data_IF_098360041347
#
_entry.id   IF_098360041347
#
_cell.length_a   1.000
_cell.length_b   1.000
_cell.length_c   1.000
_cell.angle_alpha   90.00
_cell.angle_beta   90.00
_cell.angle_gamma   90.00
#
_symmetry.space_group_name_H-M   'P 1'
#
loop_
_entity.id
_entity.type
_entity.pdbx_description
1 polymer ?
#
# COMPACT_ATOMS: atom_id res chain seq x y z
N UNK A 1 -18.45 32.77 -2.04
CA UNK A 1 -18.70 31.59 -2.06
C UNK A 1 -18.19 30.75 -0.36
N UNK A 2 -19.04 30.33 0.45
CA UNK A 2 -19.14 30.20 1.70
C UNK A 2 -18.12 29.03 1.77
N UNK A 3 -17.09 29.10 2.35
CA UNK A 3 -16.09 28.19 2.82
C UNK A 3 -16.78 27.32 4.11
N UNK A 4 -17.47 26.30 3.66
CA UNK A 4 -18.37 25.14 4.69
C UNK A 4 -16.83 24.51 5.15
N UNK A 5 -16.88 24.70 6.61
CA UNK A 5 -15.95 24.02 7.27
C UNK A 5 -15.81 22.59 7.27
N UNK A 6 -14.62 22.06 6.49
CA UNK A 6 -14.32 20.68 6.35
C UNK A 6 -14.95 19.59 7.09
N UNK A 7 -15.39 18.66 6.13
CA UNK A 7 -16.51 17.31 7.26
C UNK A 7 -15.51 16.86 8.07
N UNK A 8 -16.28 16.82 9.34
CA UNK A 8 -15.51 16.13 10.94
C UNK A 8 -16.58 14.82 10.71
N UNK A 9 -15.60 13.53 11.82
CA UNK A 9 -16.46 12.89 12.29
C UNK A 9 -15.91 11.65 11.54
N UNK A 10 -16.87 10.49 11.09
CA UNK A 10 -16.80 9.05 11.03
C UNK A 10 -17.41 9.23 9.75
N UNK A 11 -16.64 8.47 8.96
CA UNK A 11 -17.32 8.38 7.25
C UNK A 11 -17.24 6.96 7.55
N UNK A 12 -18.67 6.23 6.67
CA UNK A 12 -18.56 5.03 6.54
C UNK A 12 -18.71 5.12 4.80
N UNK A 13 -17.98 4.25 4.38
CA UNK A 13 -18.10 3.96 2.61
C UNK A 13 -18.48 2.64 2.34
N UNK A 14 -17.59 1.49 2.76
CA UNK A 14 -17.67 0.32 2.46
C UNK A 14 -18.65 -0.91 3.55
N UNK A 15 -18.96 -1.45 3.51
CA UNK A 15 -19.64 -2.60 4.50
C UNK A 15 -18.43 -3.57 4.78
N UNK A 16 -17.98 -4.51 5.99
CA UNK A 16 -17.04 -5.69 5.59
C UNK A 16 -17.39 -6.83 4.82
N UNK A 17 -18.76 -6.81 5.06
CA UNK A 17 -18.68 -7.75 4.06
C UNK A 17 -18.76 -7.63 2.41
N UNK A 18 -18.89 -6.38 2.20
CA UNK A 18 -19.22 -5.99 0.73
C UNK A 18 -17.49 -6.57 0.34
N UNK A 19 -16.49 -5.70 1.30
CA UNK A 19 -15.12 -5.77 1.07
C UNK A 19 -14.69 -7.08 1.37
N UNK A 20 -15.28 -8.01 2.24
CA UNK A 20 -14.96 -9.65 2.11
C UNK A 20 -15.53 -10.22 0.99
N UNK A 21 -16.58 -10.37 -0.22
CA UNK A 21 -16.68 -10.39 -1.31
C UNK A 21 -16.12 -10.05 -2.48
N UNK A 22 -15.73 -8.62 -2.17
CA UNK A 22 -14.62 -8.11 -3.13
C UNK A 22 -13.64 -8.66 -3.26
N UNK A 23 -13.27 -9.21 -2.05
CA UNK A 23 -11.49 -9.39 -2.13
C UNK A 23 -11.42 -11.13 -2.33
N UNK A 24 -12.81 -11.88 -2.14
CA UNK A 24 -13.04 -13.43 -2.58
C UNK A 24 -13.21 -13.39 -4.11
N UNK A 25 -14.11 -12.25 -4.80
CA UNK A 25 -13.88 -12.33 -6.22
C UNK A 25 -12.78 -12.08 -7.02
N UNK A 26 -12.19 -11.40 -6.69
CA UNK A 26 -10.81 -10.73 -7.41
C UNK A 26 -9.86 -12.26 -7.53
N UNK A 27 -10.11 -12.86 -5.95
CA UNK A 27 -8.77 -14.28 -5.98
C UNK A 27 -9.32 -15.35 -7.15
N UNK A 28 -10.38 -15.62 -6.61
CA UNK A 28 -11.58 -16.73 -7.63
C UNK A 28 -11.42 -16.33 -8.67
N UNK A 29 -11.77 -15.17 -9.79
CA UNK A 29 -11.77 -14.69 -10.56
C UNK A 29 -10.21 -14.61 -11.82
N UNK A 30 -9.38 -14.33 -10.39
CA UNK A 30 -7.47 -14.37 -10.73
C UNK A 30 -7.37 -15.85 -11.67
N UNK A 31 -7.87 -17.01 -10.80
CA UNK A 31 -7.55 -17.82 -11.09
C UNK A 31 -8.10 -18.51 -12.80
N UNK A 32 -9.06 -18.01 -13.20
CA UNK A 32 -9.53 -17.33 -14.95
C UNK A 32 -8.54 -17.57 -15.57
N UNK A 33 -7.07 -17.05 -15.57
CA UNK A 33 -5.70 -17.22 -16.00
C UNK A 33 -5.50 -18.31 -16.58
N UNK A 34 -5.87 -19.57 -16.05
CA UNK A 34 -6.13 -21.02 -16.71
C UNK A 34 -7.10 -21.57 -17.59
N UNK A 35 -7.86 -20.80 -17.74
CA UNK A 35 -9.14 -20.72 -19.20
C UNK A 35 -9.60 -19.75 -20.13
N UNK A 36 -8.62 -19.02 -20.08
CA UNK A 36 -8.84 -17.89 -20.90
C UNK A 36 -7.49 -17.79 -21.71
N UNK A 37 -7.65 -17.12 -22.85
CA UNK A 37 -6.34 -17.49 -23.96
C UNK A 37 -5.21 -16.40 -23.39
N UNK A 38 -3.97 -16.98 -23.68
CA UNK A 38 -3.06 -16.49 -23.76
C UNK A 38 -1.79 -15.61 -24.33
N UNK A 39 -1.83 -14.23 -24.30
CA UNK A 39 -0.70 -13.90 -24.92
C UNK A 39 0.06 -13.16 -24.20
N UNK A 40 1.61 -13.41 -25.04
CA UNK A 40 2.97 -12.16 -24.02
C UNK A 40 2.21 -11.03 -23.52
N UNK A 41 2.13 -9.86 -24.35
CA UNK A 41 0.97 -9.16 -24.23
C UNK A 41 0.19 -8.78 -22.90
N UNK A 42 -0.32 -9.60 -22.61
CA UNK A 42 -1.74 -10.38 -21.57
C UNK A 42 -0.53 -10.11 -20.20
N UNK A 43 0.91 -10.49 -20.38
CA UNK A 43 1.39 -11.46 -19.06
C UNK A 43 2.12 -9.94 -18.36
N UNK A 44 2.66 -8.69 -19.86
CA UNK A 44 3.06 -7.80 -19.80
C UNK A 44 2.21 -6.66 -19.37
N UNK A 45 1.14 -6.85 -19.48
CA UNK A 45 -0.30 -5.68 -19.07
C UNK A 45 -0.44 -6.15 -17.86
N UNK A 46 -0.44 -7.80 -17.68
CA UNK A 46 -0.14 -7.91 -16.12
C UNK A 46 0.37 -7.30 -14.96
N UNK A 47 2.32 -7.39 -15.65
CA UNK A 47 2.95 -7.07 -14.92
C UNK A 47 2.78 -5.29 -14.86
N UNK A 48 2.55 -5.12 -15.55
CA UNK A 48 2.45 -3.35 -15.67
C UNK A 48 1.43 -3.05 -14.75
N UNK A 49 0.19 -3.56 -14.67
CA UNK A 49 -1.14 -3.71 -13.97
C UNK A 49 -0.58 -3.55 -12.36
N UNK A 50 0.27 -4.76 -12.25
CA UNK A 50 1.13 -5.15 -10.54
C UNK A 50 1.66 -3.62 -10.28
N UNK A 51 2.68 -3.41 -10.93
CA UNK A 51 3.46 -2.39 -10.59
C UNK A 51 2.70 -1.01 -10.51
N UNK A 52 1.83 -0.24 -11.20
CA UNK A 52 1.16 0.35 -11.20
C UNK A 52 0.33 0.18 -9.42
N UNK A 53 0.00 -0.85 -9.39
CA UNK A 53 -1.24 -1.11 -8.27
C UNK A 53 -0.45 -0.83 -7.23
N UNK A 54 0.84 -1.59 -7.13
CA UNK A 54 1.75 -1.57 -6.02
C UNK A 54 3.02 0.00 -5.55
N UNK A 55 2.86 0.58 -6.60
CA UNK A 55 3.24 2.10 -6.78
C UNK A 55 2.40 3.16 -5.76
N UNK A 56 1.08 3.02 -6.42
CA UNK A 56 0.02 3.76 -6.29
C UNK A 56 -0.41 3.17 -4.55
N UNK A 57 -0.41 2.02 -4.30
CA UNK A 57 -0.33 2.22 -2.68
C UNK A 57 0.94 2.23 -2.28
N UNK A 58 2.06 2.08 -2.52
CA UNK A 58 3.09 2.66 -1.80
C UNK A 58 3.45 3.81 -1.90
N UNK A 59 3.47 4.65 -3.50
CA UNK A 59 3.61 5.95 -3.54
C UNK A 59 2.77 6.63 -3.15
N UNK A 60 1.29 6.54 -3.29
CA UNK A 60 0.57 7.11 -3.10
C UNK A 60 0.15 7.40 -1.57
N UNK A 61 -0.91 5.73 -1.24
CA UNK A 61 -1.41 6.02 -0.10
C UNK A 61 -0.39 5.93 1.16
N UNK A 62 0.42 5.09 1.05
CA UNK A 62 1.76 5.09 2.14
C UNK A 62 2.40 6.33 2.13
N UNK A 63 3.40 6.37 1.21
CA UNK A 63 4.44 7.68 1.62
C UNK A 63 3.80 9.14 1.24
N UNK A 64 2.72 9.26 0.37
CA UNK A 64 2.22 10.31 0.14
C UNK A 64 1.11 10.96 1.38
N UNK A 65 0.07 10.02 1.32
CA UNK A 65 -1.12 10.18 1.86
C UNK A 65 -0.88 10.00 3.46
N UNK A 66 -0.28 8.77 3.80
CA UNK A 66 0.01 8.79 5.42
C UNK A 66 1.09 9.72 6.22
N UNK A 67 2.18 9.76 5.09
CA UNK A 67 3.70 10.34 6.05
C UNK A 67 4.22 11.61 5.06
N UNK A 68 2.95 12.39 4.09
CA UNK A 68 3.66 13.55 3.65
C UNK A 68 4.95 13.84 3.16
N UNK A 69 5.48 12.29 2.64
CA UNK A 69 6.81 12.11 2.47
C UNK A 69 7.51 13.42 1.34
N UNK A 70 6.59 13.53 0.57
CA UNK A 70 7.11 14.41 -0.73
C UNK A 70 5.91 15.96 -1.05
N UNK A 71 6.04 16.38 -1.69
CA UNK A 71 4.82 17.40 -2.23
C UNK A 71 4.50 17.02 -3.61
N UNK A 72 3.69 17.50 -3.67
CA UNK A 72 2.82 17.25 -5.08
C UNK A 72 1.94 18.63 -5.41
N UNK A 73 1.13 18.85 -6.54
CA UNK A 73 0.00 19.40 -6.53
C UNK A 73 -1.53 19.08 -6.54
N UNK A 74 -2.25 20.22 -5.95
CA UNK A 74 -3.69 19.23 -6.08
C UNK A 74 -4.08 18.43 -7.43
N UNK A 75 -3.93 19.02 -8.08
CA UNK A 75 -4.48 18.10 -9.15
C UNK A 75 -3.37 16.99 -9.35
N UNK A 76 -2.40 16.60 -9.51
CA UNK A 76 -1.17 15.64 -9.05
C UNK A 76 -1.46 14.61 -7.51
N UNK A 77 -1.84 15.05 -6.72
CA UNK A 77 -2.82 14.94 -5.30
C UNK A 77 -3.69 13.90 -5.37
N UNK A 78 -5.21 14.36 -6.52
CA UNK A 78 -6.04 13.71 -6.78
C UNK A 78 -6.10 12.93 -7.50
N UNK A 79 -4.95 13.07 -8.72
CA UNK A 79 -4.32 11.53 -9.77
C UNK A 79 -3.95 10.22 -8.62
N UNK A 80 -2.99 10.64 -7.95
CA UNK A 80 -2.55 9.88 -6.83
C UNK A 80 -3.69 9.34 -6.12
N UNK A 81 -4.60 9.86 -5.52
CA UNK A 81 -5.65 9.27 -4.67
C UNK A 81 -6.69 8.66 -5.88
N UNK A 82 -6.84 9.08 -6.95
CA UNK A 82 -7.54 7.79 -8.20
C UNK A 82 -6.89 6.66 -8.31
N UNK A 83 -5.43 6.56 -8.40
CA UNK A 83 -4.84 5.71 -8.56
C UNK A 83 -4.90 4.59 -7.34
N UNK A 84 -4.41 5.29 -5.98
CA UNK A 84 -4.66 4.33 -4.85
C UNK A 84 -6.16 3.63 -4.26
N UNK A 85 -7.18 4.42 -4.85
CA UNK A 85 -8.40 3.83 -5.09
C UNK A 85 -8.94 2.64 -6.19
N UNK A 86 -8.02 3.02 -6.75
CA UNK A 86 -7.86 1.81 -8.09
C UNK A 86 -6.66 0.60 -7.87
N UNK A 87 -6.35 0.81 -6.72
CA UNK A 87 -4.93 -0.77 -6.43
C UNK A 87 -6.36 -1.30 -5.30
N UNK A 88 -7.65 -1.07 -4.92
CA UNK A 88 -8.87 -2.03 -4.51
C UNK A 88 -8.87 -2.33 -3.32
N UNK A 89 -8.06 -1.84 -2.35
CA UNK A 89 -8.12 -2.04 -1.10
C UNK A 89 -9.23 -0.63 -0.40
N UNK A 90 -9.10 0.22 -0.37
CA UNK A 90 -9.99 0.90 0.17
C UNK A 90 -9.63 2.94 -0.17
N UNK A 91 -10.34 3.19 0.53
CA UNK A 91 -9.56 4.78 -0.05
C UNK A 91 -8.27 5.25 0.51
N UNK A 92 -8.25 6.68 -0.42
CA UNK A 92 -6.85 7.26 0.38
C UNK A 92 -6.75 7.58 1.90
N UNK A 93 -8.12 8.18 2.40
CA UNK A 93 -8.42 9.20 3.79
C UNK A 93 -8.15 7.45 4.77
N UNK A 94 -9.38 6.45 4.36
CA UNK A 94 -8.99 5.19 5.18
C UNK A 94 -7.70 4.65 5.46
N UNK A 95 -7.30 4.52 4.24
CA UNK A 95 -5.72 4.05 4.18
C UNK A 95 -4.72 5.34 5.46
N UNK A 96 -5.00 6.16 5.31
CA UNK A 96 -3.87 6.90 6.34
C UNK A 96 -4.11 7.31 7.57
N UNK A 97 -5.21 6.91 7.85
CA UNK A 97 -5.66 7.01 9.11
C UNK A 97 -5.48 6.06 9.75
N UNK A 98 -5.97 4.60 9.08
CA UNK A 98 -5.26 3.75 10.06
C UNK A 98 -4.02 3.21 9.69
N UNK A 99 -3.30 3.39 9.01
CA UNK A 99 -2.05 3.10 9.12
C UNK A 99 -1.31 4.72 9.53
N UNK A 100 -1.74 5.37 10.22
CA UNK A 100 -0.79 6.75 11.08
C UNK A 100 -1.34 6.24 12.49
N UNK A 101 -2.55 5.38 12.55
CA UNK A 101 -2.60 4.70 13.80
C UNK A 101 -1.54 3.66 14.05
N UNK A 102 -1.54 2.97 13.24
CA UNK A 102 -0.48 1.45 13.34
C UNK A 102 0.74 2.30 13.93
N UNK A 103 1.25 3.42 13.03
CA UNK A 103 2.77 3.87 13.78
C UNK A 103 2.67 4.58 15.20
N UNK A 104 1.48 5.31 15.88
CA UNK A 104 1.50 5.55 17.04
C UNK A 104 1.06 4.37 17.62
N UNK A 105 0.87 3.38 17.71
CA UNK A 105 0.63 1.93 18.36
C UNK A 105 1.27 0.80 18.18
N UNK A 106 2.41 1.37 17.04
CA UNK A 106 2.61 -0.31 16.44
C UNK A 106 3.20 -1.29 17.58
N UNK A 107 2.87 -2.25 17.22
CA UNK A 107 3.18 -3.90 17.99
C UNK A 107 2.28 -3.45 19.63
N UNK A 108 1.15 -2.67 19.94
CA UNK A 108 0.31 -2.69 21.11
C UNK A 108 -0.98 -3.23 21.20
N UNK A 109 -1.48 -3.67 22.25
CA UNK A 109 -2.98 -4.04 21.36
C UNK A 109 -4.05 -3.20 20.61
N UNK A 110 -3.29 -1.90 20.82
CA UNK A 110 -4.59 -0.79 20.40
C UNK A 110 -4.03 -0.87 18.67
N UNK A 111 -2.22 -1.47 17.67
CA UNK A 111 -2.53 -1.35 16.79
C UNK A 111 -3.47 -2.22 16.17
N UNK A 112 -4.50 -1.80 14.97
CA UNK A 112 -5.03 -2.26 14.24
C UNK A 112 -4.60 -3.78 13.33
N UNK A 113 -3.39 -3.76 12.95
CA UNK A 113 -2.78 -4.49 12.07
C UNK A 113 -1.42 -5.30 12.41
N UNK A 114 -1.41 -5.22 13.98
CA UNK A 114 0.04 -6.13 14.26
C UNK A 114 -0.61 -7.64 14.56
N UNK A 115 0.47 -8.24 13.90
CA UNK A 115 0.43 -10.18 14.14
C UNK A 115 0.70 -10.55 15.54
N UNK A 116 1.40 -9.96 16.28
CA UNK A 116 1.55 -9.83 17.51
C UNK A 116 0.67 -10.69 18.82
N UNK A 117 -0.17 -10.42 19.16
CA UNK A 117 -1.25 -10.51 19.66
C UNK A 117 -2.48 -11.13 18.87
N UNK A 118 -2.80 -11.09 17.62
CA UNK A 118 -4.19 -12.34 16.85
C UNK A 118 -3.68 -12.80 15.74
N UNK A 119 -2.33 -12.79 15.59
CA UNK A 119 -1.97 -13.89 14.97
C UNK A 119 -1.40 -13.37 13.37
N UNK A 120 -0.42 -13.94 12.60
CA UNK A 120 -0.10 -13.95 11.68
C UNK A 120 -0.74 -13.42 10.48
N UNK A 121 -1.98 -14.32 10.21
CA UNK A 121 -3.67 -13.68 9.18
C UNK A 121 -4.01 -12.81 10.18
N UNK A 122 -4.07 -12.45 10.82
CA UNK A 122 -4.44 -11.15 11.36
C UNK A 122 -3.93 -9.99 10.70
N UNK A 123 -3.00 -9.80 10.89
CA UNK A 123 -1.55 -9.09 10.62
C UNK A 123 -1.74 -8.86 8.77
N UNK A 124 -1.70 -9.98 8.08
CA UNK A 124 -1.70 -10.20 7.04
C UNK A 124 -3.28 -9.19 6.41
N UNK A 125 -4.32 -9.79 6.66
CA UNK A 125 -5.88 -9.57 5.82
C UNK A 125 -6.62 -9.28 7.28
N UNK A 126 -6.92 -10.17 7.92
CA UNK A 126 -7.42 -10.34 8.59
C UNK A 126 -8.19 -8.81 9.59
N UNK A 127 -7.03 -7.92 10.12
CA UNK A 127 -7.55 -6.53 10.23
C UNK A 127 -8.72 -6.06 9.40
N UNK A 128 -8.92 -6.46 8.07
CA UNK A 128 -9.46 -5.64 7.11
C UNK A 128 -10.64 -6.11 7.09
N UNK A 129 -11.28 -6.73 8.06
CA UNK A 129 -12.48 -7.22 8.14
C UNK A 129 -12.71 -6.87 9.66
N UNK A 130 -12.45 -6.64 10.43
CA UNK A 130 -12.88 -6.11 11.82
C UNK A 130 -13.75 -4.89 11.58
N UNK A 131 -15.12 -4.58 12.17
CA UNK A 131 -15.92 -3.98 12.08
C UNK A 131 -15.20 -2.23 12.36
N UNK A 132 -14.78 -2.06 13.44
CA UNK A 132 -13.75 -1.01 13.98
C UNK A 132 -13.31 -0.69 13.28
N UNK A 133 -12.39 -1.33 11.90
CA UNK A 133 -11.95 -0.76 10.94
C UNK A 133 -12.38 -0.59 9.69
N UNK A 134 -13.88 -0.34 9.33
CA UNK A 134 -14.53 -0.58 8.15
C UNK A 134 -14.74 1.10 7.66
N UNK A 135 -14.23 2.10 9.10
CA UNK A 135 -14.50 3.73 8.96
C UNK A 135 -13.32 4.25 8.57
N UNK A 136 -13.66 5.25 8.33
CA UNK A 136 -12.69 6.45 8.39
C UNK A 136 -12.51 7.46 9.44
N UNK A 137 -11.88 7.54 10.09
CA UNK A 137 -11.79 9.16 11.28
C UNK A 137 -11.19 10.19 10.21
N UNK A 138 -12.59 11.20 9.95
CA UNK A 138 -11.74 12.27 9.23
C UNK A 138 -10.95 13.38 9.97
N UNK A 139 -11.41 13.44 11.49
CA UNK A 139 -10.75 14.25 12.74
C UNK A 139 -9.10 13.49 12.83
N UNK A 140 -8.92 12.13 12.66
CA UNK A 140 -7.51 11.79 12.88
C UNK A 140 -6.49 12.23 11.02
N UNK A 141 -7.21 12.54 9.83
CA UNK A 141 -6.72 13.26 8.70
C UNK A 141 -7.09 14.34 7.99
N UNK A 142 -7.51 14.90 8.98
CA UNK A 142 -7.85 16.89 8.51
C UNK A 142 -7.18 17.49 7.58
N UNK A 143 -5.89 17.15 7.37
CA UNK A 143 -4.83 17.48 6.67
C UNK A 143 -5.33 16.77 5.43
N UNK A 144 -5.99 16.08 5.17
CA UNK A 144 -6.78 15.30 4.10
C UNK A 144 -8.29 15.68 3.55
N UNK A 145 -8.93 15.16 5.00
CA UNK A 145 -10.32 16.03 4.79
C UNK A 145 -10.81 17.49 4.01
N UNK A 146 -9.74 18.17 4.53
CA UNK A 146 -9.77 19.39 4.12
C UNK A 146 -10.09 19.46 2.41
N UNK A 147 -10.25 18.76 1.65
CA UNK A 147 -10.02 18.11 0.27
C UNK A 147 -11.34 17.57 0.16
N UNK A 148 -12.18 18.81 -0.25
CA UNK A 148 -13.65 17.81 -1.29
C UNK A 148 -13.72 16.44 -1.50
N UNK A 149 -12.79 16.76 -2.84
CA UNK A 149 -12.66 15.78 -3.65
C UNK A 149 -11.77 13.91 -3.44
N UNK A 150 -11.31 14.50 -1.97
CA UNK A 150 -10.55 13.15 -1.64
C UNK A 150 -11.54 12.35 -0.67
N UNK A 151 -12.70 13.44 -0.40
CA UNK A 151 -13.61 13.10 0.90
C UNK A 151 -14.49 11.99 0.19
N UNK A 152 -15.25 12.61 -1.02
CA UNK A 152 -15.85 12.18 -2.21
C UNK A 152 -15.36 10.73 -2.53
N UNK A 153 -13.66 10.69 -2.96
CA UNK A 153 -13.22 9.82 -3.13
C UNK A 153 -12.95 8.22 -2.45
N UNK A 154 -13.34 8.91 -1.08
CA UNK A 154 -12.63 8.32 -0.26
C UNK A 154 -13.88 7.25 0.09
N UNK A 155 -15.00 8.12 0.02
CA UNK A 155 -16.30 7.26 -0.07
C UNK A 155 -16.68 6.50 -0.58
N UNK A 156 -16.38 6.86 -2.27
CA UNK A 156 -16.73 5.76 -2.94
C UNK A 156 -15.72 5.04 -3.70
N UNK A 157 -14.64 5.33 -2.72
CA UNK A 157 -13.36 4.63 -3.83
C UNK A 157 -13.74 3.30 -4.60
N UNK A 158 -14.58 2.11 -3.95
CA UNK A 158 -15.18 0.89 -4.93
C UNK A 158 -15.62 1.12 -5.83
N UNK A 159 -15.80 2.10 -6.80
CA UNK A 159 -16.41 2.56 -8.17
C UNK A 159 -15.06 2.74 -9.02
N UNK A 160 -13.90 2.98 -8.41
CA UNK A 160 -12.86 3.08 -9.28
C UNK A 160 -12.38 1.40 -9.61
N UNK A 161 -12.17 0.83 -9.17
CA UNK A 161 -11.68 -0.61 -9.66
C UNK A 161 -12.43 -1.15 -10.72
N UNK A 162 -14.07 -0.40 -10.50
CA UNK A 162 -15.18 -1.03 -11.56
C UNK A 162 -14.61 -0.22 -12.57
N UNK A 163 -14.49 0.86 -12.93
CA UNK A 163 -14.24 1.48 -13.85
C UNK A 163 -12.74 1.52 -14.90
N UNK A 164 -12.03 0.87 -13.90
CA UNK A 164 -10.37 0.57 -14.63
C UNK A 164 -10.78 -1.32 -15.14
N UNK A 165 -11.78 -1.65 -14.28
CA UNK A 165 -12.09 -3.30 -14.83
C UNK A 165 -12.72 -3.03 -16.35
N UNK A 166 -13.48 -1.83 -16.33
CA UNK A 166 -14.58 -1.59 -17.64
C UNK A 166 -13.82 -1.43 -18.88
N UNK A 167 -12.35 -0.21 -18.29
CA UNK A 167 -11.68 0.42 -19.39
C UNK A 167 -10.62 -0.74 -19.64
N UNK A 168 -10.35 -1.65 -18.85
CA UNK A 168 -9.23 -3.04 -19.35
C UNK A 168 -10.04 -4.32 -20.06
N UNK A 169 -11.52 -4.10 -19.79
CA UNK A 169 -12.18 -4.84 -20.80
C UNK A 169 -12.16 -4.62 -22.44
N UNK A 170 -12.66 -3.15 -22.72
CA UNK A 170 -13.09 -2.42 -23.41
C UNK A 170 -11.61 -2.21 -24.12
N UNK A 171 -10.36 -2.02 -23.75
CA UNK A 171 -8.85 -2.05 -24.16
C UNK A 171 -8.51 -3.48 -25.07
N UNK A 172 -8.54 -4.21 -23.98
CA UNK A 172 -9.02 -5.85 -24.79
C UNK A 172 -10.09 -6.16 -26.00
N UNK A 173 -10.67 -5.68 -25.47
CA UNK A 173 -11.78 -5.94 -27.01
C UNK A 173 -11.67 -5.56 -28.47
N UNK A 174 -11.45 -4.36 -28.06
CA UNK A 174 -11.58 -3.53 -29.46
C UNK A 174 -10.41 -2.51 -29.58
N UNK A 175 -9.17 -2.91 -29.19
CA UNK A 175 -7.97 -3.19 -29.60
C UNK A 175 -6.57 -4.46 -29.88
N UNK A 176 -5.94 -4.05 -30.48
CA UNK A 176 -4.74 -5.31 -30.53
C UNK A 176 -3.39 -5.16 -29.69
N UNK A 177 -3.52 -4.05 -28.63
CA UNK A 177 -3.08 -3.74 -27.67
C UNK A 177 -2.87 -5.20 -26.72
N UNK A 178 -3.58 -5.94 -26.44
CA UNK A 178 -2.97 -7.42 -25.70
C UNK A 178 -2.98 -8.53 -27.14
N UNK A 179 -2.14 -8.27 -28.32
CA UNK A 179 -2.03 -8.91 -29.50
C UNK A 179 -3.23 -9.31 -30.33
N UNK A 180 -4.62 -8.90 -30.04
CA UNK A 180 -5.62 -8.98 -31.01
C UNK A 180 -6.51 -8.72 -30.28
N UNK A 181 -7.47 -8.09 -30.84
CA UNK A 181 -9.21 -8.03 -30.75
C UNK A 181 -9.80 -9.08 -30.55
N UNK A 182 -10.97 -8.74 -29.59
CA UNK A 182 -11.45 -10.03 -28.61
C UNK A 182 -10.98 -10.50 -27.54
N UNK A 183 -9.91 -10.00 -27.03
CA UNK A 183 -9.58 -10.42 -25.93
C UNK A 183 -10.23 -9.74 -24.70
N UNK A 184 -11.37 -9.02 -24.84
CA UNK A 184 -11.76 -8.34 -23.37
C UNK A 184 -11.84 -9.20 -22.19
N UNK A 185 -12.60 -10.61 -22.46
CA UNK A 185 -11.98 -11.23 -21.13
C UNK A 185 -11.01 -11.49 -20.43
N UNK A 186 -10.14 -12.06 -21.51
CA UNK A 186 -8.39 -12.25 -21.22
C UNK A 186 -7.83 -11.15 -20.23
N UNK A 187 -8.51 -10.08 -20.97
CA UNK A 187 -7.57 -8.52 -20.29
C UNK A 187 -8.33 -8.32 -19.05
N UNK A 188 -9.95 -8.56 -18.90
CA UNK A 188 -10.05 -8.48 -17.21
C UNK A 188 -9.49 -9.31 -16.73
N UNK A 189 -8.71 -10.67 -17.30
CA UNK A 189 -8.92 -11.69 -15.88
C UNK A 189 -7.27 -11.50 -15.89
N UNK A 190 -6.54 -11.15 -16.74
CA UNK A 190 -5.03 -10.86 -16.57
C UNK A 190 -4.55 -9.87 -16.07
N UNK A 191 -5.04 -9.06 -17.07
CA UNK A 191 -4.42 -7.24 -16.29
C UNK A 191 -5.27 -7.07 -15.08
N UNK A 192 -6.33 -7.33 -15.29
CA UNK A 192 -7.11 -6.92 -13.94
C UNK A 192 -7.56 -7.51 -12.17
N UNK A 193 -8.21 -8.91 -13.02
CA UNK A 193 -7.71 -9.47 -11.76
C UNK A 193 -6.79 -10.52 -10.90
N UNK A 194 -5.81 -11.22 -12.06
CA UNK A 194 -4.99 -11.54 -11.25
C UNK A 194 -3.15 -10.78 -11.06
N UNK A 195 -3.59 -9.17 -11.41
CA UNK A 195 -2.40 -8.19 -11.16
C UNK A 195 -3.08 -7.47 -10.06
N UNK A 196 -4.52 -7.64 -9.99
CA UNK A 196 -4.60 -7.42 -8.63
C UNK A 196 -4.70 -7.75 -7.43
N UNK A 197 -4.67 -9.45 -8.14
CA UNK A 197 -5.24 -10.57 -6.72
C UNK A 197 -3.43 -10.39 -6.31
N UNK A 198 -2.21 -10.47 -7.13
CA UNK A 198 -0.92 -10.73 -6.99
C UNK A 198 -0.74 -9.01 -5.87
N UNK A 199 -0.57 -8.24 -6.15
CA UNK A 199 -0.83 -6.84 -5.55
C UNK A 199 -1.28 -6.74 -4.06
N UNK A 200 -2.29 -7.64 -3.46
CA UNK A 200 -3.07 -7.77 -2.59
C UNK A 200 -1.42 -8.54 -1.88
N UNK A 201 -1.09 -10.18 -2.39
CA UNK A 201 -0.50 -9.98 -1.26
C UNK A 201 1.40 -9.99 -1.12
N UNK A 202 1.38 -8.74 -2.65
CA UNK A 202 2.46 -7.86 -1.86
C UNK A 202 2.32 -6.81 -0.49
N UNK A 203 0.99 -6.12 -0.80
CA UNK A 203 0.22 -5.33 0.01
C UNK A 203 0.43 -5.79 1.71
N UNK A 204 -0.56 -7.10 1.97
CA UNK A 204 -0.51 -7.55 2.82
C UNK A 204 0.69 -8.60 3.32
N UNK A 205 1.35 -8.75 2.65
CA UNK A 205 2.68 -9.57 3.25
C UNK A 205 3.87 -8.11 3.83
N UNK A 206 3.46 -7.11 3.77
CA UNK A 206 4.74 -5.82 4.46
C UNK A 206 4.12 -6.01 5.60
N UNK A 207 2.97 -5.60 6.38
CA UNK A 207 2.67 -5.50 7.98
C UNK A 207 2.99 -6.86 8.87
N UNK A 208 2.74 -8.18 8.12
CA UNK A 208 2.43 -9.53 8.43
C UNK A 208 4.27 -9.71 8.57
N UNK A 209 5.06 -9.67 7.73
CA UNK A 209 6.16 -10.14 7.86
C UNK A 209 7.46 -9.39 8.34
N UNK A 210 6.81 -8.20 8.54
CA UNK A 210 7.57 -6.95 9.10
C UNK A 210 7.39 -7.06 10.33
N UNK A 211 6.32 -7.27 11.15
CA UNK A 211 6.16 -7.47 12.65
C UNK A 211 6.20 -8.39 13.35
N UNK A 212 5.97 -9.61 12.30
CA UNK A 212 5.43 -11.58 12.50
C UNK A 212 6.49 -12.24 12.52
N UNK A 213 7.65 -11.50 12.30
CA UNK A 213 8.91 -12.26 11.75
C UNK A 213 9.66 -12.18 12.84
N UNK A 214 10.85 -12.39 13.85
CA UNK A 214 11.91 -12.46 14.06
C UNK A 214 13.31 -11.81 13.63
N UNK A 215 14.03 -11.36 13.89
CA UNK A 215 15.00 -10.88 12.95
C UNK A 215 15.82 -11.90 12.88
N UNK A 216 16.36 -12.21 11.83
CA UNK A 216 17.05 -13.79 10.91
C UNK A 216 18.23 -13.71 10.09
N UNK A 217 18.08 -15.03 9.21
CA UNK A 217 18.80 -14.65 8.16
C UNK A 217 17.71 -14.37 6.89
N UNK A 218 16.78 -14.05 6.73
CA UNK A 218 16.09 -13.60 6.44
C UNK A 218 15.62 -11.87 6.59
N UNK A 219 15.43 -11.79 7.32
CA UNK A 219 14.82 -10.56 8.25
C UNK A 219 15.50 -10.22 8.74
N UNK A 220 15.56 -8.77 8.46
CA UNK A 220 17.11 -7.59 9.35
C UNK A 220 16.02 -7.02 10.30
N UNK A 221 16.86 -6.30 11.17
CA UNK A 221 16.48 -5.26 12.82
C UNK A 221 17.88 -4.41 11.96
N UNK A 222 17.83 -2.89 11.44
CA UNK A 222 18.65 -2.59 11.49
C UNK A 222 18.57 -1.11 12.46
N UNK A 223 17.89 -0.67 12.85
CA UNK A 223 17.57 0.15 13.62
C UNK A 223 16.66 -0.25 15.15
N UNK A 224 17.01 0.19 16.41
CA UNK A 224 16.35 0.66 17.18
C UNK A 224 14.69 1.48 17.37
N UNK A 225 13.70 0.29 17.10
CA UNK A 225 12.55 1.23 16.98
C UNK A 225 11.70 0.60 18.26
N UNK A 226 10.70 1.83 18.33
CA UNK A 226 9.66 0.92 19.89
C UNK A 226 8.60 -0.70 19.51
N UNK A 227 8.65 -1.18 18.42
CA UNK A 227 8.28 -2.10 17.84
C UNK A 227 8.61 -3.45 17.44
N UNK A 228 8.65 -4.22 16.91
CA UNK A 228 8.95 -5.68 16.10
C UNK A 228 9.59 -5.30 14.97
N UNK A 229 9.39 -4.30 14.51
CA UNK A 229 9.73 -4.32 12.88
C UNK A 229 10.83 -5.10 11.98
N UNK A 230 10.97 -5.20 11.11
CA UNK A 230 12.19 -5.93 10.65
C UNK A 230 12.35 -5.63 8.96
N UNK A 231 13.30 -5.42 8.40
CA UNK A 231 13.58 -5.35 6.87
C UNK A 231 13.13 -6.61 6.14
N UNK A 232 12.48 -6.81 5.56
CA UNK A 232 12.69 -7.99 4.86
C UNK A 232 13.29 -8.10 3.01
N UNK A 233 14.59 -8.30 2.98
CA UNK A 233 15.05 -7.70 2.28
C UNK A 233 14.78 -8.34 0.47
N UNK A 234 14.44 -9.64 0.32
CA UNK A 234 14.09 -10.71 -0.08
C UNK A 234 12.53 -10.46 -0.92
N UNK A 235 11.59 -9.26 -0.55
CA UNK A 235 10.73 -9.09 -0.95
C UNK A 235 10.72 -7.28 -1.14
N UNK A 236 11.81 -6.99 -1.25
CA UNK A 236 12.10 -5.33 -2.11
C UNK A 236 12.01 -5.12 -3.34
N UNK A 237 11.67 -6.14 -4.61
CA UNK A 237 11.42 -5.84 -5.80
C UNK A 237 9.67 -5.64 -5.69
N UNK A 238 9.49 -6.94 -5.16
CA UNK A 238 7.88 -7.05 -5.70
C UNK A 238 6.84 -6.48 -4.24
N UNK A 239 7.23 -5.53 -3.37
CA UNK A 239 6.76 -4.71 -2.78
C UNK A 239 7.51 -3.17 -3.31
N UNK A 240 7.87 -2.93 -4.02
CA UNK A 240 8.94 -1.64 -4.79
C UNK A 240 9.17 -0.92 -4.02
N UNK A 241 10.04 -1.71 -3.16
CA UNK A 241 10.67 -0.87 -1.61
C UNK A 241 10.12 -1.25 -0.25
N UNK A 242 8.65 -1.59 0.07
CA UNK A 242 8.04 -1.08 1.54
C UNK A 242 8.08 -2.16 2.46
N UNK A 243 9.00 -3.41 1.79
CA UNK A 243 9.72 -4.50 2.83
C UNK A 243 10.99 -3.77 3.62
N UNK A 244 11.97 -2.33 3.33
CA UNK A 244 12.57 -1.88 3.70
C UNK A 244 11.84 -1.37 5.42
N UNK A 245 10.89 -2.53 5.94
CA UNK A 245 10.27 -1.01 7.26
C UNK A 245 10.64 -1.36 8.31
N UNK A 246 11.57 -2.07 8.70
CA UNK A 246 12.58 -1.38 10.02
C UNK A 246 12.73 -0.03 9.85
N UNK A 247 13.52 -0.01 8.59
CA UNK A 247 14.27 1.30 8.19
C UNK A 247 13.00 2.81 8.18
N UNK A 248 11.77 2.05 7.59
CA UNK A 248 10.54 3.13 7.49
C UNK A 248 9.89 3.41 9.06
N UNK A 249 9.83 2.57 9.58
CA UNK A 249 9.59 2.68 11.11
C UNK A 249 10.53 3.55 11.53
N UNK A 250 11.78 3.62 11.27
CA UNK A 250 13.05 4.34 11.98
C UNK A 250 12.51 5.70 11.17
N UNK A 251 12.42 6.51 10.37
CA UNK A 251 11.66 7.43 9.67
C UNK A 251 10.69 7.53 8.68
N UNK A 252 9.38 7.31 8.95
CA UNK A 252 8.50 7.30 8.14
C UNK A 252 7.95 8.25 7.34
N UNK A 253 8.78 9.26 7.69
CA UNK A 253 8.60 10.67 6.82
C UNK A 253 9.65 10.84 5.63
N UNK A 254 10.08 9.95 5.37
CA UNK A 254 11.48 9.76 3.89
C UNK A 254 10.77 9.41 3.21
N UNK A 255 11.22 9.70 2.10
CA UNK A 255 10.53 9.47 0.65
C UNK A 255 11.04 8.22 0.19
N UNK A 256 11.81 8.07 0.86
CA UNK A 256 12.62 6.15 0.51
C UNK A 256 12.73 5.40 1.73
N UNK A 257 12.40 4.24 1.77
CA UNK A 257 12.04 3.24 2.78
C UNK A 257 13.90 2.44 2.00
N UNK A 258 14.58 2.50 1.17
CA UNK A 258 15.57 1.88 1.00
C UNK A 258 17.00 2.96 0.89
N UNK A 259 17.56 3.04 2.68
CA UNK A 259 17.85 4.09 3.27
C UNK A 259 19.62 4.39 2.48
N UNK A 260 19.98 2.88 1.73
CA UNK A 260 21.50 3.08 1.61
C UNK A 260 21.48 2.51 -0.23
N UNK A 261 22.18 3.10 -1.02
CA UNK A 261 22.62 2.75 -2.60
C UNK A 261 22.02 1.70 -3.09
N UNK A 262 22.37 0.44 -1.77
CA UNK A 262 22.25 -1.38 -1.95
C UNK A 262 20.88 -1.88 -1.88
N UNK A 263 20.12 -0.84 -1.06
CA UNK A 263 18.54 -1.54 -0.34
C UNK A 263 17.90 -0.68 -2.13
N UNK A 264 17.70 -1.88 -2.49
CA UNK A 264 16.70 -1.61 -3.56
C UNK A 264 15.07 -1.04 -3.42
N UNK A 265 15.16 0.46 -4.03
CA UNK A 265 13.68 1.38 -3.68
C UNK A 265 13.08 1.52 -5.19
N UNK A 266 12.10 0.84 -5.69
CA UNK A 266 11.58 0.91 -6.81
C UNK A 266 10.71 1.66 -6.92
N UNK A 267 9.86 2.33 -5.65
CA UNK A 267 9.37 3.42 -5.50
C UNK A 267 9.72 4.71 -5.53
N UNK A 268 11.15 5.00 -4.63
CA UNK A 268 11.26 6.38 -4.90
C UNK A 268 12.35 6.47 -6.18
N UNK A 269 12.83 5.20 -6.94
CA UNK A 269 12.98 5.56 -8.15
C UNK A 269 12.10 6.02 -9.22
N UNK A 270 10.72 5.82 -9.05
CA UNK A 270 9.56 6.33 -9.79
C UNK A 270 9.54 7.58 -9.31
N UNK A 271 9.42 7.97 -7.61
CA UNK A 271 9.11 8.83 -7.64
C UNK A 271 10.19 10.43 -8.29
N UNK A 272 11.75 9.78 -8.20
CA UNK A 272 12.84 10.53 -8.81
C UNK A 272 12.53 11.05 -10.20
N UNK A 273 12.04 10.13 -10.99
CA UNK A 273 11.43 10.33 -12.16
C UNK A 273 10.24 11.33 -12.36
N UNK A 274 9.54 11.18 -11.63
CA UNK A 274 8.42 12.21 -11.33
C UNK A 274 8.93 13.76 -10.74
N UNK A 275 9.52 13.59 -9.73
CA UNK A 275 10.56 14.82 -9.62
C UNK A 275 10.91 15.29 -10.85
N UNK A 276 11.83 14.61 -11.66
CA UNK A 276 12.67 15.34 -13.10
C UNK A 276 11.88 15.65 -13.86
N UNK A 277 10.40 15.43 -13.99
CA UNK A 277 9.31 15.83 -14.27
C UNK A 277 8.00 17.30 -14.28
N UNK A 278 8.68 17.26 -12.70
CA UNK A 278 8.28 18.65 -11.91
C UNK A 278 6.65 18.08 -11.20
N UNK A 279 6.63 17.18 -11.47
CA UNK A 279 5.03 16.47 -10.75
C UNK A 279 5.08 16.21 -9.48
N UNK A 280 5.93 15.83 -8.88
CA UNK A 280 6.75 15.90 -7.34
C UNK A 280 7.80 16.88 -6.98
N UNK A 281 7.99 17.13 -5.80
CA UNK A 281 8.81 18.01 -5.06
C UNK A 281 9.02 17.46 -3.69
N UNK A 282 10.21 18.12 -3.28
CA UNK A 282 10.18 18.07 -1.47
C UNK A 282 10.82 16.72 -1.20
N UNK A 283 11.18 16.07 -1.80
CA UNK A 283 11.80 14.50 -1.57
C UNK A 283 12.17 13.72 -0.09
N UNK A 284 11.68 14.11 0.59
CA UNK A 284 12.30 13.87 1.97
C UNK A 284 13.13 12.87 2.74
N UNK A 285 14.22 13.11 3.18
CA UNK A 285 15.37 12.30 2.93
C UNK A 285 15.66 12.26 4.58
N UNK A 286 16.42 10.28 4.98
CA UNK A 286 16.77 10.17 6.35
C UNK A 286 17.50 11.16 6.54
N UNK A 287 17.76 11.78 7.80
CA UNK A 287 19.12 12.55 8.34
C UNK A 287 20.15 12.01 8.50
N UNK A 288 21.73 12.64 8.20
CA UNK A 288 22.52 12.26 8.44
C UNK A 288 23.02 11.50 9.67
N UNK A 289 22.20 11.86 10.83
CA UNK A 289 22.58 10.86 12.04
C UNK A 289 21.88 9.49 11.98
N UNK A 290 20.76 9.79 11.36
CA UNK A 290 19.99 7.87 11.35
C UNK A 290 20.83 7.51 10.24
N UNK A 291 21.37 7.91 8.95
CA UNK A 291 21.78 7.57 7.78
C UNK A 291 23.68 6.64 9.19
N UNK A 292 23.82 7.31 9.62
CA UNK A 292 25.41 7.15 10.74
C UNK A 292 24.86 5.68 11.58
N UNK A 293 23.77 6.18 12.34
CA UNK A 293 23.18 5.35 13.28
C UNK A 293 23.18 3.81 12.15
N UNK A 294 22.16 3.70 11.21
CA UNK A 294 22.52 2.15 10.42
C UNK A 294 23.49 1.83 10.03
N UNK A 295 24.75 2.45 9.74
CA UNK A 295 26.02 1.99 9.24
C UNK A 295 26.67 1.24 10.45
N UNK A 296 26.23 1.23 11.97
CA UNK A 296 27.22 1.29 12.99
C UNK A 296 27.00 -0.26 13.93
N UNK A 297 25.87 -1.08 12.85
CA UNK A 297 25.77 -2.57 13.39
C UNK A 297 24.29 -2.94 13.48
N UNK A 298 23.64 -3.96 13.43
CA UNK A 298 22.55 -4.24 13.28
C UNK A 298 22.04 -4.53 14.59
N UNK A 299 20.99 -3.99 15.35
CA UNK A 299 20.60 -3.84 16.37
C UNK A 299 20.87 -5.57 17.27
N UNK A 300 21.32 -5.07 18.51
CA UNK A 300 20.92 -6.91 19.33
C UNK A 300 19.53 -7.28 19.06
N UNK A 301 19.65 -8.83 18.86
CA UNK A 301 18.86 -9.44 18.86
C UNK A 301 17.59 -9.29 20.39
N UNK A 302 16.54 -8.65 20.38
CA UNK A 302 15.80 -8.87 21.64
C UNK A 302 15.47 -10.33 21.64
N UNK A 303 15.72 -10.77 22.65
CA UNK A 303 15.11 -12.02 23.28
C UNK A 303 13.85 -12.12 23.40
N UNK A 304 13.09 -12.71 22.60
CA UNK A 304 11.49 -13.38 23.24
C UNK A 304 11.24 -13.81 24.30
N UNK A 305 12.47 -14.04 25.43
CA UNK A 305 12.19 -14.77 26.51
C UNK A 305 11.57 -14.32 27.64
N UNK A 306 11.02 -13.04 27.65
CA UNK A 306 10.46 -12.45 29.03
C UNK A 306 9.36 -12.32 28.71
N UNK A 307 8.38 -12.66 27.58
CA UNK A 307 7.25 -12.26 27.56
C UNK A 307 5.90 -13.18 27.87
N UNK A 308 6.39 -14.35 27.94
CA UNK A 308 5.19 -15.48 27.69
C UNK A 308 5.30 -16.48 29.17
N UNK A 309 5.91 -15.19 29.93
CA UNK A 309 5.58 -16.43 31.48
C UNK A 309 5.50 -15.72 32.37
N UNK A 310 3.90 -15.05 32.53
CA UNK A 310 3.12 -14.91 33.66
C UNK A 310 1.63 -14.95 33.47
#
# INVERSE_FOLDING_TARGET
>A
MSLSLPPTGIQNAESVTVLRVRLALVHLLSLGVFFVPFTYPLLVGALVGYFIRVFAWEGGSHRYFSHRAFKTSRTFQFLLALLAAGAGVRGPIWWATHHRLHHRTSDTPADPNTPLYKGFWHGYVGWLFEPQNASSDLDAAKDLARFPELVVLNRYHYYVPLVVLAVTYLVGEYTALFGATGLGVSAAIWVFFFSTMLSFQALFSVGALGHGLPAGRFNKRRFETGDTSTNVPLMCLLTMGASWHNNHHRCASAARSGFYWWQFDLTYLVLKVLQALGLVWDLRQPSASILKEGRRSPAPRHGRDEAVGR
#
